data_IF_139100043636
#
_entry.id   IF_139100043636
#
_cell.length_a   1.000
_cell.length_b   1.000
_cell.length_c   1.000
_cell.angle_alpha   90.00
_cell.angle_beta   90.00
_cell.angle_gamma   90.00
#
_symmetry.space_group_name_H-M   'P 1'
#
loop_
_entity.id
_entity.type
_entity.pdbx_description
1 polymer ?
#
# COMPACT_ATOMS: atom_id res chain seq x y z
N UNK A 1 -22.77 -5.67 -20.31
CA UNK A 1 -22.48 -5.26 -19.12
C UNK A 1 -23.19 -4.27 -18.95
N UNK A 2 -23.78 -3.53 -18.34
CA UNK A 2 -24.90 -2.59 -17.75
C UNK A 2 -24.01 -1.03 -17.37
N UNK A 3 -24.33 -0.07 -18.06
CA UNK A 3 -23.74 1.02 -17.61
C UNK A 3 -23.20 1.20 -16.25
N UNK A 4 -24.58 1.22 -15.24
CA UNK A 4 -24.29 1.86 -14.08
C UNK A 4 -23.10 0.45 -13.22
N UNK A 5 -22.88 -0.58 -14.34
CA UNK A 5 -22.00 -1.72 -13.12
C UNK A 5 -20.45 -0.75 -13.38
N UNK A 6 -19.76 -0.08 -12.89
CA UNK A 6 -18.14 0.41 -12.43
C UNK A 6 -17.30 -0.93 -12.55
N UNK A 7 -16.29 -0.85 -13.31
CA UNK A 7 -15.17 -1.95 -13.38
C UNK A 7 -14.30 -1.05 -13.10
N UNK A 8 -13.28 -1.73 -11.97
CA UNK A 8 -11.64 -1.48 -11.56
C UNK A 8 -11.09 -2.98 -11.70
N UNK A 9 -10.10 -2.83 -12.06
CA UNK A 9 -9.25 -3.99 -11.84
C UNK A 9 -8.61 -4.02 -10.41
N UNK A 10 -9.10 -4.63 -10.09
CA UNK A 10 -8.63 -4.89 -8.36
C UNK A 10 -6.86 -5.42 -8.28
N UNK A 11 -6.40 -4.55 -7.13
CA UNK A 11 -5.29 -5.09 -6.59
C UNK A 11 -4.43 -5.55 -7.85
N UNK A 12 -3.47 -4.66 -8.73
CA UNK A 12 -3.43 -4.77 -10.37
C UNK A 12 -2.17 -5.42 -10.00
N UNK A 13 -0.94 -5.05 -9.38
CA UNK A 13 0.36 -5.89 -8.98
C UNK A 13 0.38 -7.09 -7.93
N UNK A 14 -0.49 -7.53 -7.88
CA UNK A 14 -0.73 -8.76 -7.08
C UNK A 14 0.32 -9.85 -7.98
N UNK A 15 1.22 -10.46 -7.39
CA UNK A 15 1.83 -10.79 -8.41
C UNK A 15 0.95 -12.20 -9.34
N UNK A 16 0.01 -12.62 -8.83
CA UNK A 16 -1.13 -13.65 -9.20
C UNK A 16 -2.24 -12.55 -9.12
N UNK A 17 -3.42 -13.13 -10.21
CA UNK A 17 -4.37 -13.02 -10.22
C UNK A 17 -3.98 -10.91 -10.78
N UNK A 18 -3.10 -10.21 -10.05
CA UNK A 18 -3.03 -9.04 -10.63
C UNK A 18 -2.76 -8.44 -12.35
N UNK A 19 -3.55 -7.94 -12.86
CA UNK A 19 -3.53 -7.62 -14.04
C UNK A 19 -2.17 -7.11 -14.75
N UNK A 20 -0.87 -6.52 -13.88
CA UNK A 20 0.42 -6.19 -13.79
C UNK A 20 1.13 -7.26 -12.90
N UNK A 21 0.74 -8.42 -12.49
CA UNK A 21 1.15 -9.10 -11.66
C UNK A 21 2.16 -9.65 -12.82
N UNK A 22 3.69 -10.58 -11.96
CA UNK A 22 4.84 -10.62 -12.22
C UNK A 22 4.72 -12.13 -12.93
N UNK A 23 3.56 -13.04 -12.51
CA UNK A 23 3.36 -14.46 -13.04
C UNK A 23 2.09 -14.45 -13.93
N UNK A 24 0.90 -13.85 -14.21
CA UNK A 24 -0.27 -13.76 -14.41
C UNK A 24 -0.54 -12.60 -15.13
N UNK A 25 0.01 -11.77 -15.19
CA UNK A 25 -0.38 -10.18 -15.63
C UNK A 25 -0.06 -9.91 -17.22
N UNK A 26 -0.76 -9.12 -17.79
CA UNK A 26 -0.25 -8.30 -19.02
C UNK A 26 0.84 -7.14 -18.63
N UNK A 27 1.29 -6.46 -20.05
CA UNK A 27 2.17 -5.28 -19.77
C UNK A 27 1.57 -4.18 -19.98
N UNK A 28 0.01 -3.94 -20.19
CA UNK A 28 -0.73 -2.84 -20.51
C UNK A 28 -2.21 -3.21 -19.80
N UNK A 29 -2.92 -2.07 -19.49
CA UNK A 29 -4.32 -2.67 -19.21
C UNK A 29 -5.42 -2.67 -20.42
N UNK A 30 -4.77 -1.88 -21.24
CA UNK A 30 -5.25 -2.22 -23.11
C UNK A 30 -5.36 -3.36 -23.10
N UNK A 31 -4.50 -4.18 -23.09
CA UNK A 31 -4.36 -6.07 -23.55
C UNK A 31 -5.02 -6.90 -22.49
N UNK A 32 -5.26 -6.58 -21.40
CA UNK A 32 -6.58 -7.04 -20.90
C UNK A 32 -7.92 -6.59 -21.33
N UNK A 33 -8.31 -5.34 -21.09
CA UNK A 33 -9.56 -5.00 -21.56
C UNK A 33 -10.05 -4.70 -23.16
N UNK A 34 -9.22 -4.78 -23.98
CA UNK A 34 -9.15 -4.31 -25.34
C UNK A 34 -9.97 -2.86 -25.66
N UNK A 35 -11.20 -3.51 -26.60
CA UNK A 35 -11.87 -2.59 -27.24
C UNK A 35 -12.90 -1.58 -25.55
N UNK A 36 -13.18 -2.38 -24.95
CA UNK A 36 -13.32 -2.11 -23.67
C UNK A 36 -12.37 -1.01 -22.45
N UNK A 37 -11.10 -0.84 -23.01
CA UNK A 37 -10.80 -0.54 -22.05
C UNK A 37 -10.71 1.08 -21.88
N UNK A 38 -11.84 1.98 -22.71
CA UNK A 38 -12.15 3.31 -22.51
C UNK A 38 -13.37 3.51 -21.44
N UNK A 39 -13.94 2.25 -20.93
CA UNK A 39 -14.58 1.68 -19.77
C UNK A 39 -14.04 2.07 -18.46
N UNK A 40 -12.61 1.68 -18.36
CA UNK A 40 -12.05 1.64 -17.17
C UNK A 40 -10.99 2.98 -17.18
N UNK A 41 -11.50 3.75 -15.72
CA UNK A 41 -11.09 4.94 -15.54
C UNK A 41 -10.51 4.89 -14.24
N UNK A 42 -10.66 4.17 -13.73
CA UNK A 42 -9.91 3.48 -12.39
C UNK A 42 -9.13 2.76 -12.30
N UNK A 43 -8.06 2.20 -11.35
CA UNK A 43 -7.39 1.33 -11.26
C UNK A 43 -7.19 0.96 -9.10
N UNK A 44 -7.11 -0.19 -9.44
CA UNK A 44 -7.01 -0.06 -7.32
C UNK A 44 -5.24 -0.48 -7.22
N UNK A 45 -4.75 0.18 -6.52
CA UNK A 45 -3.28 -0.50 -6.16
C UNK A 45 -3.10 -2.15 -5.28
N UNK A 46 -3.94 -2.11 -4.60
CA UNK A 46 -4.00 -3.16 -3.33
C UNK A 46 -2.62 -3.21 -3.11
N UNK A 47 -2.26 -4.56 -1.72
CA UNK A 47 -1.57 -4.12 -1.07
C UNK A 47 0.37 -4.15 -1.28
N UNK A 48 0.41 -4.65 -2.59
CA UNK A 48 1.70 -5.11 -3.08
C UNK A 48 2.00 -3.50 -3.85
N UNK A 49 1.42 -2.55 -4.23
CA UNK A 49 2.25 -1.08 -4.93
C UNK A 49 1.24 -0.01 -4.18
N UNK A 50 1.70 1.32 -4.63
CA UNK A 50 1.23 2.52 -4.06
C UNK A 50 1.03 3.37 -5.06
N UNK A 51 0.52 4.64 -4.86
CA UNK A 51 0.32 5.42 -6.19
C UNK A 51 1.18 5.80 -6.96
N UNK A 52 2.23 6.07 -5.89
CA UNK A 52 3.76 6.72 -6.51
C UNK A 52 4.55 5.96 -7.29
N UNK A 53 4.74 4.19 -6.85
CA UNK A 53 4.70 3.39 -7.78
C UNK A 53 4.02 3.05 -9.19
N UNK A 54 2.52 3.08 -8.91
CA UNK A 54 1.40 2.91 -10.47
C UNK A 54 2.20 4.61 -11.34
N UNK A 55 1.80 5.58 -10.79
CA UNK A 55 2.16 6.47 -11.84
C UNK A 55 3.71 6.32 -12.54
N UNK A 56 4.94 5.72 -11.92
CA UNK A 56 5.81 5.52 -12.70
C UNK A 56 5.44 4.88 -14.10
N UNK A 57 4.55 4.38 -14.25
CA UNK A 57 4.41 3.81 -15.57
C UNK A 57 3.57 4.67 -16.28
N UNK A 58 3.71 4.92 -17.24
CA UNK A 58 3.25 5.68 -18.49
C UNK A 58 1.62 5.21 -18.72
N UNK A 59 1.17 3.87 -18.75
CA UNK A 59 0.04 3.49 -19.16
C UNK A 59 -1.04 3.96 -18.18
N UNK A 60 -0.30 3.51 -16.79
CA UNK A 60 -1.25 4.42 -15.95
C UNK A 60 -1.44 5.29 -15.02
N UNK A 61 -0.73 6.16 -15.87
CA UNK A 61 -0.82 8.14 -15.86
C UNK A 61 -2.46 8.06 -15.72
N UNK A 62 -3.13 7.84 -17.09
CA UNK A 62 -4.29 8.09 -17.37
C UNK A 62 -5.49 7.60 -16.38
N UNK A 63 -5.66 6.67 -15.47
CA UNK A 63 -6.09 6.08 -14.41
C UNK A 63 -6.23 6.43 -13.28
N UNK A 64 -6.94 6.89 -12.43
CA UNK A 64 -7.11 7.16 -10.97
C UNK A 64 -6.84 6.17 -10.54
N UNK A 65 -5.65 6.34 -9.86
CA UNK A 65 -5.61 4.64 -8.76
C UNK A 65 -6.32 5.18 -7.30
N UNK A 66 -7.38 3.78 -7.05
CA UNK A 66 -7.80 4.01 -5.28
C UNK A 66 -7.34 2.55 -4.72
N UNK A 67 -7.32 3.05 -3.41
CA UNK A 67 -6.88 2.08 -2.88
C UNK A 67 -7.81 0.89 -2.22
N UNK A 68 -8.06 0.72 -1.50
CA UNK A 68 -9.23 -0.33 -0.68
C UNK A 68 -8.76 -1.81 -0.04
N UNK A 69 -9.46 -2.06 1.25
CA UNK A 69 -8.29 -3.19 1.71
C UNK A 69 -8.70 -4.54 1.39
N UNK A 70 -9.35 -4.75 0.87
CA UNK A 70 -9.97 -6.39 0.08
C UNK A 70 -9.74 -7.37 1.76
N UNK A 71 -10.67 -6.76 2.59
CA UNK A 71 -10.45 -7.26 4.01
C UNK A 71 -11.41 -8.39 4.14
N UNK A 72 -10.42 -9.54 4.37
CA UNK A 72 -11.45 -11.10 4.88
C UNK A 72 -11.41 -11.49 6.27
N UNK A 73 -11.35 -10.56 7.18
CA UNK A 73 -11.74 -10.22 8.54
C UNK A 73 -12.03 -8.56 9.18
N UNK A 74 -12.93 -8.44 9.89
CA UNK A 74 -12.97 -7.39 10.50
C UNK A 74 -11.90 -6.46 11.01
N UNK A 75 -10.57 -7.19 11.06
CA UNK A 75 -9.62 -6.33 11.73
C UNK A 75 -8.90 -6.19 10.65
N UNK A 76 -9.29 -6.10 9.19
CA UNK A 76 -8.29 -5.93 8.23
C UNK A 76 -9.16 -4.50 7.52
N UNK A 77 -10.32 -4.20 7.75
CA UNK A 77 -11.06 -3.39 7.29
C UNK A 77 -10.46 -2.73 7.52
N UNK A 78 -10.37 -1.27 6.58
CA UNK A 78 -9.38 0.16 6.43
C UNK A 78 -8.43 0.28 6.76
N UNK A 79 -7.48 -0.75 6.54
CA UNK A 79 -5.82 -1.13 6.40
C UNK A 79 -5.36 -0.47 5.63
N UNK A 80 -6.07 -0.65 3.76
CA UNK A 80 -6.21 0.46 3.00
C UNK A 80 -7.83 1.05 2.26
N UNK A 81 -7.74 2.08 1.64
CA UNK A 81 -8.98 3.13 1.85
C UNK A 81 -8.36 3.92 1.12
N UNK A 82 -9.73 4.95 0.52
CA UNK A 82 -9.60 6.10 -0.66
C UNK A 82 -10.84 6.69 0.33
N UNK A 83 -10.30 8.01 0.57
CA UNK A 83 -10.92 9.22 1.25
C UNK A 83 -11.22 9.59 0.19
N UNK A 84 -12.54 10.66 0.30
CA UNK A 84 -13.29 11.41 -0.14
C UNK A 84 -14.20 12.36 0.70
N UNK A 85 -14.47 13.62 0.57
CA UNK A 85 -15.45 14.30 1.11
C UNK A 85 -16.61 14.55 0.33
N UNK A 86 -17.38 14.83 1.06
CA UNK A 86 -19.16 15.51 0.60
C UNK A 86 -19.45 14.56 -0.61
N UNK A 87 -19.44 13.36 -1.06
CA UNK A 87 -20.60 12.28 -1.53
C UNK A 87 -21.74 11.95 -1.28
N UNK A 88 -22.78 12.20 -2.08
CA UNK A 88 -23.85 12.05 -2.13
C UNK A 88 -24.24 11.39 -2.98
N UNK A 89 -23.77 10.36 -3.50
CA UNK A 89 -24.71 9.44 -4.57
C UNK A 89 -23.67 7.86 -4.77
N UNK A 90 -23.84 6.74 -5.17
CA UNK A 90 -23.00 5.90 -6.03
C UNK A 90 -22.39 6.99 -7.25
N UNK A 91 -23.46 7.21 -7.74
CA UNK A 91 -23.07 7.86 -9.47
C UNK A 91 -22.28 9.15 -8.81
N UNK A 92 -22.69 10.14 -8.43
CA UNK A 92 -21.66 10.82 -7.34
C UNK A 92 -20.09 10.07 -7.02
N UNK A 93 -20.24 9.58 -6.42
CA UNK A 93 -18.63 9.12 -5.73
C UNK A 93 -18.01 8.47 -7.21
N UNK A 94 -18.64 7.96 -7.90
CA UNK A 94 -17.89 7.45 -9.57
C UNK A 94 -17.21 8.63 -10.43
N UNK A 95 -18.40 9.47 -10.32
CA UNK A 95 -17.82 10.57 -11.19
C UNK A 95 -17.17 11.28 -10.68
N UNK A 96 -16.52 11.64 -9.05
CA UNK A 96 -15.21 12.18 -8.46
C UNK A 96 -14.30 11.44 -9.36
N UNK A 97 -14.13 9.50 -9.07
CA UNK A 97 -13.23 9.00 -8.83
C UNK A 97 -12.63 9.12 -10.68
N UNK A 98 -14.01 8.82 -11.50
CA UNK A 98 -13.73 8.93 -13.42
C UNK A 98 -12.94 10.55 -13.51
N UNK A 99 -13.17 11.77 -12.96
CA UNK A 99 -12.98 12.72 -13.22
C UNK A 99 -11.71 13.47 -12.59
N UNK A 100 -11.52 12.55 -11.60
CA UNK A 100 -10.38 12.98 -10.64
C UNK A 100 -10.72 14.23 -10.19
N UNK A 101 -11.53 14.64 -9.07
CA UNK A 101 -12.20 15.60 -8.51
C UNK A 101 -11.18 16.33 -7.20
N UNK A 102 -9.72 16.38 -6.88
CA UNK A 102 -9.01 16.88 -5.88
C UNK A 102 -9.37 17.59 -4.47
N UNK A 103 -10.55 18.41 -5.27
CA UNK A 103 -10.87 18.94 -3.25
C UNK A 103 -12.00 17.89 -2.87
N UNK A 104 -12.62 16.97 -3.79
CA UNK A 104 -13.41 15.62 -2.94
C UNK A 104 -12.94 14.47 -2.96
N UNK A 105 -11.96 13.97 -3.76
CA UNK A 105 -11.16 13.02 -3.73
C UNK A 105 -9.50 13.84 -2.90
N UNK A 106 -9.70 13.20 -1.40
CA UNK A 106 -8.44 13.97 -0.87
C UNK A 106 -7.45 12.87 -0.88
N UNK A 107 -7.49 11.83 -0.45
CA UNK A 107 -5.82 10.76 -0.38
C UNK A 107 -6.22 9.82 -0.49
N UNK A 108 -5.30 8.48 -0.76
CA UNK A 108 -5.48 7.10 -0.36
C UNK A 108 -4.37 6.83 1.10
N UNK A 109 -5.21 6.15 2.05
CA UNK A 109 -4.49 5.33 2.85
C UNK A 109 -3.81 3.97 2.53
N UNK A 110 -2.17 3.92 2.39
CA UNK A 110 -1.50 2.55 1.99
C UNK A 110 -1.22 2.06 2.92
N UNK A 111 -1.25 0.79 2.89
CA UNK A 111 0.35 0.02 2.99
C UNK A 111 1.35 0.43 2.70
N UNK A 112 2.45 0.23 3.42
CA UNK A 112 4.03 0.11 2.85
C UNK A 112 4.03 -1.12 2.12
N UNK A 113 4.56 -0.91 0.88
CA UNK A 113 4.73 -1.97 -0.17
C UNK A 113 5.57 -2.85 0.23
N UNK A 114 6.54 -2.42 0.87
CA UNK A 114 7.44 -3.44 1.25
C UNK A 114 7.45 -4.40 2.34
N UNK A 115 6.18 -4.28 3.22
CA UNK A 115 5.57 -5.19 3.56
C UNK A 115 4.91 -6.70 2.87
N UNK A 116 5.47 -5.95 1.87
CA UNK A 116 4.76 -7.32 0.73
C UNK A 116 6.13 -8.53 0.83
N UNK A 117 5.36 -9.44 0.82
CA UNK A 117 5.91 -10.99 0.85
C UNK A 117 6.64 -11.49 -0.26
N UNK A 118 6.79 -10.42 -1.54
CA UNK A 118 7.20 -10.84 -3.15
C UNK A 118 7.67 -9.49 -3.49
N UNK A 119 7.77 -8.17 -2.57
CA UNK A 119 8.45 -7.03 -2.86
C UNK A 119 9.81 -7.06 -3.47
N UNK A 120 10.79 -7.17 -3.03
CA UNK A 120 12.18 -7.43 -3.30
C UNK A 120 12.17 -8.73 -4.41
N UNK A 121 13.24 -8.95 -5.05
CA UNK A 121 14.24 -10.37 -5.79
C UNK A 121 14.34 -10.88 -4.33
N UNK A 122 14.40 -12.01 -4.52
CA UNK A 122 15.13 -13.23 -3.58
C UNK A 122 14.66 -14.56 -3.45
N UNK A 123 15.46 -14.79 -2.67
CA UNK A 123 15.53 -16.90 -2.60
C UNK A 123 15.35 -16.94 -1.05
N UNK A 124 14.62 -16.99 -0.16
CA UNK A 124 14.07 -17.39 0.97
C UNK A 124 15.66 -18.85 1.36
N UNK A 125 15.35 -19.52 0.81
CA UNK A 125 16.18 -20.77 1.25
C UNK A 125 18.01 -20.46 1.29
N UNK A 126 18.31 -19.39 0.87
CA UNK A 126 19.70 -18.59 1.43
C UNK A 126 19.22 -17.23 2.13
N UNK A 127 18.55 -16.84 2.49
CA UNK A 127 17.78 -15.70 3.13
C UNK A 127 18.66 -14.28 2.47
N UNK A 128 18.59 -14.75 0.97
CA UNK A 128 19.22 -13.37 0.51
C UNK A 128 17.76 -12.65 -0.76
N UNK A 129 18.13 -11.32 -0.39
CA UNK A 129 17.11 -10.55 -1.44
C UNK A 129 17.63 -9.10 -1.70
N UNK A 130 17.36 -8.68 -2.94
CA UNK A 130 17.91 -7.02 -3.20
C UNK A 130 16.67 -7.18 -4.04
N UNK A 131 16.87 -5.20 -3.44
CA UNK A 131 16.28 -4.43 -4.36
C UNK A 131 16.60 -3.89 -6.12
N UNK A 132 16.58 -4.91 -6.95
CA UNK A 132 16.81 -4.91 -7.93
C UNK A 132 17.41 -3.22 -8.99
N UNK A 133 18.39 -2.88 -9.27
CA UNK A 133 18.97 -1.55 -9.73
C UNK A 133 18.10 -1.48 -11.23
N UNK A 134 17.79 -2.38 -12.00
CA UNK A 134 17.42 -2.50 -13.34
C UNK A 134 17.14 -4.17 -13.48
N UNK A 135 16.45 -4.19 -14.64
CA UNK A 135 15.50 -5.58 -14.92
C UNK A 135 16.27 -6.63 -15.47
N UNK A 136 17.58 -6.54 -15.08
CA UNK A 136 18.64 -7.81 -15.16
C UNK A 136 17.83 -8.95 -14.34
N UNK A 137 17.83 -10.11 -15.16
CA UNK A 137 17.79 -11.54 -14.30
C UNK A 137 18.85 -11.70 -13.91
N UNK A 138 18.72 -11.57 -12.36
CA UNK A 138 20.03 -12.01 -11.44
C UNK A 138 19.92 -13.74 -10.56
N UNK A 139 20.95 -14.14 -10.58
CA UNK A 139 21.24 -15.50 -9.89
C UNK A 139 21.27 -15.14 -8.07
N UNK A 140 21.10 -15.91 -7.34
CA UNK A 140 21.31 -15.92 -5.90
C UNK A 140 22.50 -15.68 -5.91
N UNK A 141 23.26 -15.08 -4.95
CA UNK A 141 25.22 -14.79 -4.73
C UNK A 141 25.73 -16.03 -3.95
N UNK A 142 24.50 -16.71 -3.36
CA UNK A 142 24.18 -18.14 -2.32
C UNK A 142 24.89 -19.00 -3.26
N UNK A 143 23.82 -19.42 -3.75
CA UNK A 143 23.99 -20.94 -4.47
C UNK A 143 23.65 -20.52 -6.22
N UNK A 144 23.64 -19.80 -6.37
CA UNK A 144 23.55 -19.60 -8.01
C UNK A 144 22.80 -19.79 -8.85
N UNK A 145 21.36 -20.32 -7.99
CA UNK A 145 19.99 -20.18 -8.44
C UNK A 145 19.01 -19.18 -8.68
N UNK A 146 18.14 -19.49 -9.80
CA UNK A 146 17.45 -18.00 -9.98
C UNK A 146 16.65 -17.61 -8.92
N UNK A 147 16.57 -16.27 -8.96
CA UNK A 147 15.94 -15.87 -7.54
C UNK A 147 13.98 -15.38 -8.04
N UNK A 148 13.12 -15.51 -6.99
CA UNK A 148 12.10 -14.93 -6.97
C UNK A 148 12.11 -14.05 -7.59
N UNK A 149 11.50 -12.97 -8.71
CA UNK A 149 11.31 -11.67 -8.97
C UNK A 149 10.03 -10.81 -8.03
N UNK A 150 10.31 -10.33 -7.49
CA UNK A 150 9.13 -9.22 -6.58
C UNK A 150 8.09 -8.28 -7.87
N UNK A 151 7.45 -7.56 -6.89
CA UNK A 151 6.69 -6.76 -7.32
C UNK A 151 7.27 -5.51 -7.66
N UNK A 152 8.35 -5.54 -7.09
CA UNK A 152 9.54 -3.87 -7.72
C UNK A 152 9.80 -4.67 -8.94
N UNK A 153 10.84 -5.85 -9.29
CA UNK A 153 11.19 -5.83 -10.73
C UNK A 153 10.24 -5.52 -11.60
N UNK A 154 9.12 -6.17 -11.43
CA UNK A 154 7.84 -6.18 -12.67
C UNK A 154 8.08 -4.72 -12.41
N UNK A 155 7.75 -3.89 -11.79
CA UNK A 155 7.31 -2.62 -11.93
C UNK A 155 8.68 -1.92 -12.41
N UNK A 156 9.90 -1.94 -12.93
CA UNK A 156 10.60 -1.47 -13.24
C UNK A 156 10.70 -2.04 -14.61
N UNK A 157 10.56 -2.92 -14.70
CA UNK A 157 9.96 -3.96 -16.09
C UNK A 157 8.97 -3.01 -17.16
N UNK A 158 7.83 -2.60 -16.31
CA UNK A 158 7.25 -1.85 -16.89
C UNK A 158 6.94 -0.41 -17.23
N UNK A 159 7.83 0.03 -16.03
CA UNK A 159 8.29 1.67 -16.57
C UNK A 159 9.05 1.76 -16.99
N UNK A 160 10.05 1.00 -17.26
CA UNK A 160 11.80 1.28 -18.03
C UNK A 160 12.55 2.75 -17.28
N UNK A 161 12.53 3.43 -18.45
CA UNK A 161 13.00 4.61 -18.18
C UNK A 161 12.67 6.11 -17.33
N UNK A 162 10.83 5.63 -17.29
CA UNK A 162 10.40 6.53 -16.34
C UNK A 162 10.44 6.66 -15.09
N UNK A 163 11.24 5.61 -14.69
CA UNK A 163 10.93 5.31 -12.56
C UNK A 163 11.68 6.43 -12.11
N UNK A 164 12.56 7.00 -12.39
CA UNK A 164 13.11 8.28 -12.00
C UNK A 164 12.76 9.53 -11.28
N UNK A 165 11.50 9.83 -12.42
CA UNK A 165 11.11 11.13 -12.07
C UNK A 165 9.27 11.40 -12.26
N UNK A 166 8.98 10.65 -11.76
CA UNK A 166 6.85 10.94 -11.69
C UNK A 166 6.66 11.24 -10.17
N UNK A 167 6.06 11.81 -10.36
CA UNK A 167 5.22 11.80 -8.83
C UNK A 167 4.16 11.67 -8.60
N UNK A 168 3.42 11.40 -7.80
CA UNK A 168 1.82 10.75 -8.07
C UNK A 168 1.21 11.66 -8.30
N UNK A 169 -0.08 11.49 -8.78
CA UNK A 169 -0.96 12.55 -9.12
C UNK A 169 -2.11 12.26 -8.05
N UNK A 170 -2.48 11.23 -7.42
CA UNK A 170 -3.10 11.44 -6.29
C UNK A 170 -2.22 11.42 -4.61
N UNK A 171 -2.56 12.42 -4.20
CA UNK A 171 -2.06 12.11 -2.33
C UNK A 171 -2.21 11.29 -1.64
N UNK A 172 -1.11 10.04 -0.93
CA UNK A 172 -1.37 9.39 -0.16
C UNK A 172 -0.50 9.44 0.90
N UNK A 173 -0.75 8.23 2.13
CA UNK A 173 -0.52 7.95 3.13
C UNK A 173 -0.02 6.82 3.72
N UNK A 174 1.26 6.52 4.11
CA UNK A 174 1.44 4.76 4.58
C UNK A 174 0.92 5.08 5.62
N UNK A 175 1.23 4.09 6.39
CA UNK A 175 -0.10 3.48 7.27
C UNK A 175 0.55 1.98 7.80
N UNK A 176 0.74 1.51 8.96
CA UNK A 176 0.38 0.27 9.98
C UNK A 176 -0.24 0.19 10.56
N UNK A 177 -1.30 -0.84 10.61
CA UNK A 177 -2.49 -1.08 11.75
C UNK A 177 -1.69 -0.55 13.72
N UNK A 178 -2.72 0.43 14.21
CA UNK A 178 -2.41 0.96 15.33
C UNK A 178 -1.87 -0.38 16.32
N UNK A 179 -2.56 -1.15 16.38
CA UNK A 179 -1.65 -2.55 16.64
C UNK A 179 -0.68 -3.12 16.59
N UNK A 180 -0.26 -2.99 15.45
CA UNK A 180 0.95 -2.92 15.10
C UNK A 180 2.37 -2.08 15.52
N UNK A 181 1.80 -0.83 15.61
CA UNK A 181 2.48 -0.02 15.99
C UNK A 181 2.99 0.11 17.68
N UNK A 182 1.98 -0.16 18.48
CA UNK A 182 1.43 -0.53 19.74
C UNK A 182 2.51 -2.07 20.15
N UNK A 183 2.20 -3.15 19.32
CA UNK A 183 3.18 -3.96 19.35
C UNK A 183 4.84 -4.02 19.63
N UNK A 184 5.13 -2.98 18.48
CA UNK A 184 6.64 -2.90 18.52
C UNK A 184 6.95 -2.62 19.73
N UNK A 185 6.05 -1.30 20.13
CA UNK A 185 6.73 -0.35 21.13
C UNK A 185 7.15 -1.19 22.68
N UNK A 186 5.80 -2.13 22.83
CA UNK A 186 5.58 -2.84 23.92
C UNK A 186 6.42 -3.76 23.96
N UNK A 187 7.11 -4.47 22.88
CA UNK A 187 7.56 -5.52 22.15
C UNK A 187 6.57 -7.17 22.75
N UNK A 188 5.56 -6.23 22.36
CA UNK A 188 4.54 -8.21 22.52
C UNK A 188 3.72 -8.42 20.98
N UNK A 189 3.04 -9.66 21.10
CA UNK A 189 2.44 -9.53 20.22
C UNK A 189 1.81 -9.00 19.74
N UNK A 190 1.03 -8.55 18.41
CA UNK A 190 -0.02 -7.60 18.31
C UNK A 190 -1.51 -8.19 18.90
N UNK A 191 -1.75 -9.65 18.93
CA UNK A 191 -2.81 -10.45 19.64
C UNK A 191 -2.85 -10.37 21.05
N UNK A 192 -2.06 -9.88 21.96
CA UNK A 192 -2.00 -9.74 22.76
C UNK A 192 -2.52 -8.85 24.29
N UNK A 193 -3.38 -9.36 25.32
CA UNK A 193 -4.17 -8.46 26.15
C UNK A 193 -3.60 -7.15 26.28
N UNK A 194 -2.37 -7.14 26.59
CA UNK A 194 -1.39 -6.16 26.95
C UNK A 194 -1.93 -5.13 25.50
N UNK A 195 -1.04 -5.43 24.31
CA UNK A 195 -1.67 -4.38 23.07
C UNK A 195 -2.94 -4.22 22.64
N UNK A 196 -3.72 -5.33 23.24
CA UNK A 196 -5.51 -4.70 23.12
C UNK A 196 -6.09 -3.99 24.08
N UNK A 197 -5.15 -3.84 25.30
CA UNK A 197 -5.71 -2.91 26.47
C UNK A 197 -5.28 -1.08 26.12
N UNK A 198 -3.76 -1.46 25.85
CA UNK A 198 -3.44 -0.11 25.23
C UNK A 198 -4.16 0.46 23.96
N UNK A 199 -4.73 -0.62 22.79
CA UNK A 199 -5.63 -0.23 21.63
C UNK A 199 -6.83 0.25 22.07
N UNK A 200 -7.39 -0.24 23.03
CA UNK A 200 -8.31 0.02 23.71
C UNK A 200 -8.61 1.59 23.84
N UNK A 201 -7.92 1.78 25.03
CA UNK A 201 -7.45 3.14 25.35
C UNK A 201 -7.55 4.21 24.80
N UNK A 202 -6.50 3.55 23.65
CA UNK A 202 -6.29 5.16 22.67
C UNK A 202 -7.59 5.41 21.97
N UNK A 203 -8.08 4.04 21.75
CA UNK A 203 -9.60 4.09 20.64
C UNK A 203 -10.65 5.40 21.75
N UNK A 204 -10.39 4.38 23.19
CA UNK A 204 -11.49 5.84 24.08
C UNK A 204 -11.39 6.66 24.18
N UNK A 205 -9.87 7.21 23.54
CA UNK A 205 -9.47 8.91 23.79
C UNK A 205 -9.87 9.47 22.39
N UNK A 206 -9.25 9.10 21.27
CA UNK A 206 -9.17 9.47 20.03
C UNK A 206 -10.46 8.96 19.12
N UNK A 207 -11.06 8.13 19.42
CA UNK A 207 -12.26 7.76 18.61
C UNK A 207 -12.20 6.59 17.81
N UNK A 208 -11.28 7.09 17.75
CA UNK A 208 -11.33 5.40 16.11
C UNK A 208 -9.55 6.11 15.89
N UNK A 209 -9.61 4.31 15.03
CA UNK A 209 -8.18 4.46 14.55
C UNK A 209 -7.35 5.03 13.01
N UNK A 210 -8.62 5.59 12.52
CA UNK A 210 -8.19 6.41 11.50
C UNK A 210 -7.85 8.00 11.71
N UNK A 211 -8.52 8.33 12.99
CA UNK A 211 -8.11 9.60 13.41
C UNK A 211 -6.74 9.52 14.18
N UNK A 212 -6.12 8.84 15.30
CA UNK A 212 -4.85 8.60 15.77
C UNK A 212 -3.59 8.21 15.11
N UNK A 213 -4.36 7.40 13.52
CA UNK A 213 -2.99 7.31 12.57
C UNK A 213 -2.75 8.88 11.96
N UNK A 214 -3.96 9.54 11.64
CA UNK A 214 -3.85 10.32 10.73
C UNK A 214 -3.42 12.47 11.34
N UNK A 215 -5.03 12.06 11.80
CA UNK A 215 -5.09 13.65 12.15
C UNK A 215 -5.18 14.22 13.48
N UNK A 216 -5.40 13.05 14.38
CA UNK A 216 -5.10 13.42 15.71
C UNK A 216 -4.21 14.45 16.00
N UNK A 217 -3.81 15.56 16.93
CA UNK A 217 -2.52 16.27 16.89
C UNK A 217 -1.46 15.88 17.50
N UNK A 218 -0.19 15.73 17.06
CA UNK A 218 1.24 15.20 18.01
C UNK A 218 0.97 15.59 19.43
N UNK A 219 0.50 16.92 19.45
CA UNK A 219 0.21 17.64 21.29
C UNK A 219 -0.47 16.50 22.00
N UNK A 220 -1.78 16.08 21.49
CA UNK A 220 -2.76 15.40 22.02
C UNK A 220 -2.26 13.45 22.48
N UNK A 221 -0.95 13.66 21.01
CA UNK A 221 -0.97 12.22 21.21
C UNK A 221 0.01 11.64 22.52
N UNK A 222 1.02 12.63 22.45
CA UNK A 222 2.24 12.69 23.43
C UNK A 222 1.35 13.15 24.95
N UNK A 223 0.47 13.69 25.21
CA UNK A 223 -0.08 14.26 26.63
C UNK A 223 -0.96 13.42 27.18
N UNK A 224 -1.72 11.97 25.95
CA UNK A 224 -2.95 11.23 26.32
C UNK A 224 -2.56 9.51 26.61
N UNK A 225 -0.80 9.67 25.56
CA UNK A 225 -0.74 8.13 25.10
C UNK A 225 0.95 8.39 26.35
N UNK A 226 0.89 6.90 25.96
CA UNK A 226 2.57 6.43 26.56
C UNK A 226 3.35 7.22 25.26
N UNK A 227 4.84 7.89 26.17
CA UNK A 227 5.30 8.50 24.59
C UNK A 227 5.51 7.82 23.58
N UNK A 228 6.73 6.67 24.29
CA UNK A 228 6.64 5.50 22.71
C UNK A 228 6.28 5.27 21.96
N UNK A 229 4.55 5.17 22.37
CA UNK A 229 3.62 5.01 21.09
C UNK A 229 3.31 5.98 20.53
N UNK A 230 3.17 7.30 20.89
CA UNK A 230 2.96 8.69 20.58
C UNK A 230 3.89 8.96 19.72
N UNK A 231 5.65 8.76 19.87
CA UNK A 231 6.32 9.07 18.85
C UNK A 231 6.57 8.17 17.91
N UNK A 232 5.76 6.56 18.23
CA UNK A 232 5.74 5.55 17.11
C UNK A 232 4.57 6.06 16.00
N UNK A 233 3.29 6.72 16.63
CA UNK A 233 2.78 6.98 15.39
C UNK A 233 2.92 8.42 14.25
N UNK A 234 4.06 9.32 15.84
CA UNK A 234 4.52 10.35 14.57
C UNK A 234 5.83 9.65 13.33
N UNK A 235 6.67 8.90 13.73
CA UNK A 235 7.44 8.20 13.23
C UNK A 235 6.99 7.78 12.34
N UNK A 236 5.72 7.10 11.67
CA UNK A 236 5.23 6.21 10.54
C UNK A 236 4.76 7.78 10.00
N UNK A 237 4.27 8.82 10.55
CA UNK A 237 3.06 9.65 9.68
C UNK A 237 4.27 10.69 9.25
N UNK A 238 5.58 10.78 9.51
CA UNK A 238 6.51 11.53 9.11
C UNK A 238 7.52 10.52 8.07
N UNK A 239 7.01 9.24 7.91
CA UNK A 239 8.22 8.08 6.97
C UNK A 239 9.34 7.29 7.52
N UNK A 240 9.26 8.22 9.15
CA UNK A 240 10.66 7.89 9.71
C UNK A 240 10.50 6.26 10.34
N UNK A 241 11.14 5.31 9.25
CA UNK A 241 10.79 4.14 9.66
C UNK A 241 11.56 3.25 8.82
N UNK A 242 12.45 2.38 9.23
CA UNK A 242 13.14 1.32 8.76
C UNK A 242 12.60 -0.02 7.78
N UNK A 243 12.74 -0.31 6.68
CA UNK A 243 12.51 -0.56 5.85
C UNK A 243 12.90 -2.01 5.40
N UNK A 244 12.35 -3.25 5.78
CA UNK A 244 12.83 -4.10 5.48
C UNK A 244 12.04 -5.39 4.73
N UNK A 245 12.42 -5.19 3.23
CA UNK A 245 11.58 -5.51 1.97
C UNK A 245 11.56 -7.38 1.97
N UNK A 246 10.20 -7.61 2.34
CA UNK A 246 9.96 -8.71 2.00
C UNK A 246 10.11 -9.20 0.68
N UNK A 247 10.24 -10.78 0.88
CA UNK A 247 10.71 -11.06 -0.76
C UNK A 247 10.74 -12.78 -0.41
N UNK A 248 10.10 -13.57 -1.83
CA UNK A 248 9.92 -15.38 -1.93
C UNK A 248 9.12 -15.71 -1.05
N UNK A 249 8.42 -15.04 -0.22
CA UNK A 249 6.93 -15.59 0.36
C UNK A 249 7.15 -15.08 2.00
N UNK A 250 7.95 -14.22 1.96
CA UNK A 250 8.46 -13.94 3.71
C UNK A 250 7.96 -12.21 3.38
N UNK A 251 7.25 -12.15 4.76
CA UNK A 251 6.53 -10.92 5.08
C UNK A 251 7.87 -9.74 5.15
N UNK A 252 7.71 -8.81 4.31
CA UNK A 252 8.66 -7.59 5.32
C UNK A 252 8.49 -7.18 6.41
N UNK A 253 9.20 -6.08 6.75
CA UNK A 253 9.16 -5.44 8.28
C UNK A 253 9.27 -4.18 8.19
N UNK A 254 8.17 -3.18 8.97
CA UNK A 254 8.55 -2.01 8.80
C UNK A 254 9.20 -1.34 10.32
N UNK A 255 10.16 -1.14 10.60
CA UNK A 255 10.59 -0.99 12.09
C UNK A 255 10.45 0.45 12.40
N UNK A 256 10.01 0.75 13.75
CA UNK A 256 9.65 2.14 13.88
C UNK A 256 11.14 2.97 14.20
N UNK A 257 11.55 4.00 13.88
CA UNK A 257 12.61 4.72 14.45
C UNK A 257 12.37 5.86 14.87
N UNK A 258 11.56 6.02 16.53
CA UNK A 258 12.03 7.21 17.06
C UNK A 258 13.04 6.74 18.07
N UNK A 259 12.97 8.14 18.31
CA UNK A 259 14.02 8.47 20.09
C UNK A 259 13.97 8.33 20.99
#
# INVERSE_FOLDING_TARGET
VDDDIQIIPAHIFTPWFGILGSKSGFDAIEDCFEENTDKIFAVETGLSADPGMCYRINSLRNFTTISNSDAHSPDQIGREATIFKDIKSYEDLFSVIKNYTPERFLFTLEYFPEEGKYFADGHRKCNFSVLPDSTSHLNCSVCGKPLTYGVFHRLLELSGNSYKNTLSKIKYFHTIPLKGIISQVIHKSNKSLAVDREYKKAIDIFKNEINILLFAKESDLISSLPIEIAEGIISIRNEKVIKFPGFDGEYGKIILNYS
#
